data_IF_833397603364
#
_entry.id   IF_833397603364
#
_cell.length_a   1.000
_cell.length_b   1.000
_cell.length_c   1.000
_cell.angle_alpha   90.00
_cell.angle_beta   90.00
_cell.angle_gamma   90.00
#
_symmetry.space_group_name_H-M   'P 1'
#
loop_
_entity.id
_entity.type
_entity.pdbx_description
1 polymer ?
#
# COMPACT_ATOMS: atom_id res chain seq x y z
N UNK A 1 10.44 27.00 4.63
CA UNK A 1 10.32 26.14 3.72
C UNK A 1 8.74 26.15 3.98
N UNK A 2 8.14 25.61 2.86
CA UNK A 2 6.74 25.28 2.57
C UNK A 2 5.78 23.67 2.19
N UNK A 3 4.56 23.81 3.40
CA UNK A 3 3.90 22.61 3.54
C UNK A 3 2.72 22.65 2.24
N UNK A 4 2.43 21.57 2.06
CA UNK A 4 0.73 21.47 1.23
C UNK A 4 0.10 20.10 2.16
N UNK A 5 -0.96 20.99 2.73
CA UNK A 5 -2.07 20.23 3.19
C UNK A 5 -3.25 20.19 2.20
N UNK A 6 -3.31 18.86 1.76
CA UNK A 6 -5.01 18.56 1.12
C UNK A 6 -5.91 18.73 2.03
N UNK A 7 -7.07 19.18 1.56
CA UNK A 7 -8.31 19.26 2.57
C UNK A 7 -9.63 19.55 1.43
N UNK A 8 -10.28 19.38 2.30
CA UNK A 8 -11.62 19.66 2.17
C UNK A 8 -12.50 20.17 3.17
N UNK A 9 -13.06 21.33 3.21
CA UNK A 9 -14.19 22.33 4.15
C UNK A 9 -13.37 22.62 4.80
N UNK A 10 -13.05 21.91 6.08
CA UNK A 10 -12.08 22.46 7.19
C UNK A 10 -11.10 21.21 7.69
N UNK A 11 -11.13 19.92 6.83
CA UNK A 11 -10.77 18.48 7.30
C UNK A 11 -9.27 18.43 5.78
N UNK A 12 -8.60 16.96 6.52
CA UNK A 12 -7.89 16.62 5.74
C UNK A 12 -8.42 15.94 4.47
N UNK A 13 -8.50 15.73 3.50
CA UNK A 13 -8.34 14.78 2.30
C UNK A 13 -8.63 13.63 2.79
N UNK A 14 -9.73 12.50 2.43
CA UNK A 14 -9.40 11.31 2.37
C UNK A 14 -8.90 10.67 1.65
N UNK A 15 -8.51 11.44 0.36
CA UNK A 15 -7.57 10.43 -0.71
C UNK A 15 -7.25 11.83 -1.49
N UNK A 16 -5.86 12.25 -1.34
CA UNK A 16 -5.59 13.19 -2.34
C UNK A 16 -5.90 13.03 -4.24
N UNK A 17 -6.26 11.86 -4.70
CA UNK A 17 -6.02 11.69 -5.89
C UNK A 17 -7.17 12.65 -6.70
N UNK A 18 -8.26 12.65 -5.49
CA UNK A 18 -9.84 13.71 -6.02
C UNK A 18 -9.45 14.93 -5.38
N UNK A 19 -8.57 15.08 -4.28
CA UNK A 19 -7.99 16.41 -3.59
C UNK A 19 -8.43 17.29 -4.92
N UNK A 20 -9.30 18.77 -4.59
CA UNK A 20 -9.22 19.63 -5.25
C UNK A 20 -8.59 20.77 -4.94
N UNK A 21 -8.58 20.71 -3.52
CA UNK A 21 -8.09 21.95 -2.85
C UNK A 21 -6.67 21.48 -1.99
N UNK A 22 -5.49 22.50 -1.95
CA UNK A 22 -4.33 22.53 -1.04
C UNK A 22 -4.53 24.00 0.17
N UNK A 23 -4.09 23.57 0.93
CA UNK A 23 -3.64 24.21 2.01
C UNK A 23 -2.26 24.78 1.85
N UNK A 24 -0.95 25.90 1.40
CA UNK A 24 -0.09 25.97 1.13
C UNK A 24 0.41 27.00 2.16
N UNK A 25 1.12 26.18 3.67
CA UNK A 25 1.50 27.15 4.34
C UNK A 25 3.57 26.88 4.93
N UNK A 26 3.69 28.50 4.56
CA UNK A 26 5.12 28.96 5.04
C UNK A 26 5.37 28.81 5.98
N UNK A 27 7.04 28.26 6.41
CA UNK A 27 7.30 27.75 8.01
C UNK A 27 8.64 28.62 7.86
N UNK A 28 9.04 29.22 8.85
CA UNK A 28 10.36 30.04 9.32
C UNK A 28 10.19 29.84 10.36
N UNK A 29 11.49 29.62 11.24
CA UNK A 29 11.89 29.04 12.37
C UNK A 29 10.84 28.71 13.31
N UNK A 30 9.81 27.43 12.70
CA UNK A 30 8.40 26.78 13.09
C UNK A 30 7.30 27.77 13.51
N UNK A 31 7.45 28.96 12.91
CA UNK A 31 5.94 29.91 13.05
C UNK A 31 5.87 29.98 11.14
N UNK A 32 4.06 29.58 11.23
CA UNK A 32 3.54 30.24 9.82
C UNK A 32 3.92 31.38 9.91
N UNK A 33 4.85 32.27 8.57
CA UNK A 33 4.60 32.97 7.62
C UNK A 33 3.60 33.54 7.01
N UNK A 34 3.05 32.63 5.94
CA UNK A 34 2.29 32.84 5.38
C UNK A 34 1.33 31.49 5.11
N UNK A 35 0.01 31.98 4.41
CA UNK A 35 -0.98 30.36 4.71
C UNK A 35 -1.92 31.33 3.26
N UNK A 36 -1.86 30.31 2.24
CA UNK A 36 -2.70 29.84 0.74
C UNK A 36 -3.30 29.08 0.15
N UNK A 37 -4.41 29.64 0.28
CA UNK A 37 -5.52 28.54 -0.63
C UNK A 37 -5.06 28.16 -2.13
N UNK A 38 -4.75 27.34 -2.27
CA UNK A 38 -4.75 26.74 -3.79
C UNK A 38 -5.38 25.40 -4.49
N UNK A 39 -6.24 26.13 -5.44
CA UNK A 39 -7.24 25.48 -6.52
C UNK A 39 -6.26 24.06 -7.34
N UNK A 40 -6.11 23.21 -6.83
CA UNK A 40 -5.57 21.45 -7.87
C UNK A 40 -6.39 21.57 -8.84
N UNK A 41 -6.96 22.66 -9.69
CA UNK A 41 -7.77 22.78 -11.01
C UNK A 41 -8.09 21.71 -12.09
N UNK A 42 -6.88 20.50 -11.68
CA UNK A 42 -6.75 19.55 -13.16
C UNK A 42 -7.14 18.07 -12.63
N UNK A 43 -7.89 17.37 -13.58
CA UNK A 43 -7.65 16.07 -13.02
C UNK A 43 -6.92 15.12 -13.65
N UNK A 44 -6.01 15.55 -13.89
CA UNK A 44 -4.75 14.41 -14.40
C UNK A 44 -3.55 14.67 -13.16
N UNK A 45 -3.10 13.35 -12.87
CA UNK A 45 -2.24 13.11 -11.69
C UNK A 45 -0.56 13.85 -12.17
N UNK A 46 -0.63 14.36 -13.14
CA UNK A 46 0.61 14.72 -13.36
C UNK A 46 0.95 16.44 -13.25
N UNK A 47 -0.81 17.07 -13.41
CA UNK A 47 -0.55 18.85 -13.35
C UNK A 47 -0.90 18.86 -12.05
N UNK A 48 -1.35 17.89 -11.27
CA UNK A 48 -1.36 18.26 -9.79
C UNK A 48 0.42 18.19 -8.84
N UNK A 49 0.95 17.17 -9.57
CA UNK A 49 2.25 17.33 -9.06
C UNK A 49 3.15 18.60 -10.11
N UNK A 50 3.07 18.71 -10.57
CA UNK A 50 3.54 19.84 -11.77
C UNK A 50 2.91 21.31 -10.42
N UNK A 51 1.62 21.47 -10.18
CA UNK A 51 1.47 22.35 -9.30
C UNK A 51 2.00 22.63 -8.06
N UNK A 52 2.29 21.61 -7.57
CA UNK A 52 2.45 21.34 -6.31
C UNK A 52 4.30 21.66 -6.70
N UNK A 53 4.74 21.07 -7.69
CA UNK A 53 6.54 21.95 -7.62
C UNK A 53 6.41 23.48 -8.16
N UNK A 54 5.83 23.86 -8.81
CA UNK A 54 5.57 25.36 -8.80
C UNK A 54 5.95 26.32 -7.57
N UNK A 55 4.82 25.61 -6.77
CA UNK A 55 4.48 26.33 -5.89
C UNK A 55 6.04 26.16 -4.82
N UNK A 56 6.52 25.68 -4.88
CA UNK A 56 7.90 25.50 -4.14
C UNK A 56 7.59 24.28 -2.61
N UNK A 57 6.54 23.61 -2.73
CA UNK A 57 6.42 22.97 -1.76
C UNK A 57 7.66 21.89 -1.34
N UNK A 58 7.53 21.65 -0.03
CA UNK A 58 8.81 20.53 0.23
C UNK A 58 8.18 19.30 0.69
N UNK A 59 6.83 19.63 1.08
CA UNK A 59 6.27 18.54 2.14
C UNK A 59 4.94 18.35 1.31
N UNK A 60 4.07 17.34 1.60
CA UNK A 60 2.62 17.51 0.75
C UNK A 60 1.63 16.30 2.35
N UNK A 61 1.41 16.54 2.60
CA UNK A 61 0.11 16.50 3.60
C UNK A 61 -0.64 15.91 3.44
N UNK A 62 -1.11 14.56 3.57
CA UNK A 62 -2.85 13.90 2.81
C UNK A 62 -2.87 12.91 4.02
N UNK A 63 -4.22 12.24 3.25
CA UNK A 63 -4.84 11.03 3.64
C UNK A 63 -4.37 9.89 3.11
N UNK A 64 -4.93 9.22 1.98
CA UNK A 64 -4.59 8.45 1.43
C UNK A 64 -3.91 8.62 -0.09
N UNK A 65 -3.32 8.40 -0.72
CA UNK A 65 -2.80 8.47 -2.02
C UNK A 65 -2.53 7.53 -2.49
N UNK A 66 -2.84 7.24 -3.86
CA UNK A 66 -2.60 6.38 -5.22
C UNK A 66 -1.23 6.05 -5.53
N UNK A 67 -0.10 4.97 -5.20
CA UNK A 67 1.43 4.63 -5.12
C UNK A 67 1.73 5.20 -6.35
N UNK A 68 1.53 5.27 -7.84
CA UNK A 68 1.89 5.64 -9.02
C UNK A 68 1.78 7.59 -8.58
N UNK A 69 0.92 8.22 -8.22
CA UNK A 69 1.07 9.60 -7.51
C UNK A 69 1.76 9.50 -6.66
N UNK A 70 1.86 9.14 -5.44
CA UNK A 70 3.04 9.31 -4.55
C UNK A 70 4.17 9.45 -5.23
N UNK A 71 4.59 8.28 -6.04
CA UNK A 71 5.61 7.90 -6.58
C UNK A 71 6.19 9.15 -7.94
N UNK A 72 5.56 9.86 -8.10
CA UNK A 72 5.45 11.10 -9.16
C UNK A 72 5.83 12.00 -8.18
N UNK A 73 4.72 11.76 -7.33
CA UNK A 73 5.20 13.84 -6.31
C UNK A 73 6.32 13.67 -5.60
N UNK A 74 6.55 12.31 -5.08
CA UNK A 74 8.49 12.12 -4.39
C UNK A 74 9.60 12.39 -5.62
N UNK A 75 9.42 11.88 -7.05
CA UNK A 75 10.31 12.14 -7.94
C UNK A 75 10.68 13.79 -8.43
N UNK A 76 9.74 14.19 -7.70
CA UNK A 76 9.46 15.92 -8.19
C UNK A 76 10.50 16.44 -6.83
N UNK A 77 10.90 15.46 -5.62
CA UNK A 77 11.89 15.93 -4.46
C UNK A 77 10.36 16.27 -3.11
N UNK A 78 9.26 15.92 -3.47
CA UNK A 78 8.64 16.42 -2.31
C UNK A 78 8.07 15.39 -1.72
N UNK A 79 8.37 15.30 -0.15
CA UNK A 79 8.25 14.68 0.86
C UNK A 79 6.48 14.48 1.26
N UNK A 80 6.18 12.99 0.70
CA UNK A 80 4.55 12.46 1.38
C UNK A 80 4.43 12.11 2.33
N UNK A 81 3.90 12.65 3.46
CA UNK A 81 3.35 11.91 4.57
C UNK A 81 2.04 11.75 3.96
N UNK A 82 1.58 10.16 3.89
CA UNK A 82 0.13 10.07 3.67
C UNK A 82 -0.31 9.22 5.03
N UNK A 83 -1.43 8.95 4.61
CA UNK A 83 -2.50 8.10 5.76
C UNK A 83 -2.84 9.49 7.28
N UNK A 84 -2.92 10.53 6.81
CA UNK A 84 -3.44 11.69 7.81
C UNK A 84 -4.96 12.02 7.52
N UNK A 85 -5.48 11.82 9.21
CA UNK A 85 -6.78 12.58 8.72
C UNK A 85 -7.01 13.26 10.41
N UNK A 86 -7.62 14.06 10.46
CA UNK A 86 -7.82 15.33 11.15
C UNK A 86 -8.49 16.80 10.78
N UNK A 87 -8.95 17.27 11.39
CA UNK A 87 -8.95 18.74 11.16
C UNK A 87 -7.67 19.72 10.43
N UNK A 88 -7.63 20.77 9.67
CA UNK A 88 -6.88 21.35 8.91
C UNK A 88 -6.09 21.63 9.88
N UNK A 89 -6.30 22.91 10.96
CA UNK A 89 -5.73 23.72 11.43
C UNK A 89 -5.14 22.49 12.77
N UNK A 90 -5.59 21.86 13.44
CA UNK A 90 -4.83 21.10 14.50
C UNK A 90 -3.74 20.39 13.69
N UNK A 91 -3.87 19.25 12.47
CA UNK A 91 -2.65 18.40 11.61
C UNK A 91 -1.75 19.79 11.41
N UNK A 92 -1.84 21.07 10.80
CA UNK A 92 -0.85 21.57 10.68
C UNK A 92 0.01 22.14 11.87
N UNK A 93 -1.03 22.23 13.29
CA UNK A 93 -0.25 22.57 14.53
C UNK A 93 0.84 21.50 14.88
N UNK A 94 -0.18 20.21 14.66
CA UNK A 94 0.86 18.82 14.77
C UNK A 94 2.15 18.87 14.50
N UNK A 95 1.93 19.43 12.73
CA UNK A 95 3.29 19.23 12.05
C UNK A 95 4.07 19.78 12.52
N UNK A 96 4.20 21.70 12.56
CA UNK A 96 4.92 22.08 13.34
C UNK A 96 5.74 22.32 14.30
N UNK A 97 4.90 21.29 15.30
CA UNK A 97 5.20 21.23 16.34
C UNK A 97 6.36 19.76 16.47
N UNK A 98 6.71 19.42 15.05
CA UNK A 98 6.64 17.69 15.06
C UNK A 98 6.33 16.66 15.64
N UNK A 99 5.18 16.85 16.34
CA UNK A 99 4.13 15.69 17.00
C UNK A 99 2.92 15.31 16.01
N UNK A 100 2.91 15.00 14.96
CA UNK A 100 2.25 14.42 13.62
C UNK A 100 2.13 13.04 14.24
N UNK A 101 1.44 12.45 15.43
CA UNK A 101 1.43 11.47 16.08
C UNK A 101 0.17 10.55 15.22
N UNK A 102 0.78 9.21 14.58
CA UNK A 102 -0.12 8.12 13.87
C UNK A 102 -1.08 8.06 15.10
N UNK A 103 -1.19 8.03 16.30
CA UNK A 103 -2.51 7.12 17.15
C UNK A 103 -3.37 8.30 17.20
N UNK A 104 -3.15 10.04 16.91
CA UNK A 104 -4.25 10.77 16.91
C UNK A 104 -4.79 11.16 15.14
N UNK A 105 -3.96 11.63 14.49
CA UNK A 105 -4.07 11.54 13.23
C UNK A 105 -4.17 10.72 11.86
N UNK A 106 -3.80 9.42 12.28
CA UNK A 106 -3.99 7.85 11.47
C UNK A 106 -5.34 7.70 11.03
N UNK A 107 -5.30 7.94 9.27
CA UNK A 107 -6.33 7.43 8.93
C UNK A 107 -7.28 5.76 9.32
N UNK A 108 -8.64 5.77 9.86
CA UNK A 108 -9.05 4.26 10.55
C UNK A 108 -8.96 3.35 9.22
N UNK A 109 -8.60 1.85 9.74
CA UNK A 109 -8.38 1.17 8.87
C UNK A 109 -6.92 0.75 8.48
N UNK A 110 -6.18 1.86 8.40
CA UNK A 110 -4.16 2.24 7.36
C UNK A 110 -3.42 1.25 8.58
N UNK A 111 -3.86 0.69 9.98
CA UNK A 111 -2.95 0.30 11.06
C UNK A 111 -2.28 -1.07 10.82
N UNK A 112 -2.85 -1.68 9.78
CA UNK A 112 -2.70 -3.14 9.65
C UNK A 112 -1.45 -3.14 8.41
N UNK A 113 -1.04 -2.45 7.76
CA UNK A 113 -0.71 -2.19 6.56
C UNK A 113 0.97 -1.41 6.29
N UNK A 114 1.14 -0.42 7.32
CA UNK A 114 2.18 -0.29 7.33
C UNK A 114 3.49 -0.71 7.97
N UNK A 115 3.55 -2.33 8.54
CA UNK A 115 4.70 -3.27 8.78
C UNK A 115 5.62 -3.46 8.11
N UNK A 116 4.55 -3.28 6.40
CA UNK A 116 5.76 -4.25 5.73
C UNK A 116 6.57 -3.77 4.59
N UNK A 117 6.72 -2.01 4.87
CA UNK A 117 7.36 -1.31 3.62
C UNK A 117 8.10 -0.23 4.59
N UNK A 118 7.63 0.18 5.72
CA UNK A 118 8.43 1.45 5.86
C UNK A 118 9.74 0.85 6.33
N UNK A 119 10.74 0.18 6.36
CA UNK A 119 12.17 -0.21 6.20
C UNK A 119 12.35 -0.61 4.66
N UNK A 120 12.88 0.70 4.09
CA UNK A 120 13.72 0.16 2.82
C UNK A 120 13.49 0.81 1.74
N UNK A 121 13.87 2.34 2.29
CA UNK A 121 13.52 3.49 1.01
C UNK A 121 13.99 4.94 1.54
N UNK A 122 14.84 4.94 2.10
CA UNK A 122 15.63 5.88 2.85
C UNK A 122 17.01 5.87 2.56
N UNK A 123 17.69 5.25 1.99
CA UNK A 123 19.02 4.86 0.86
C UNK A 123 18.85 4.83 -0.16
N UNK A 124 18.76 5.42 -1.64
CA UNK A 124 19.27 4.99 -3.11
C UNK A 124 19.66 6.38 -3.67
N UNK A 125 19.94 7.71 -3.16
CA UNK A 125 20.74 8.38 -4.65
C UNK A 125 22.69 8.26 -3.89
N UNK A 126 23.06 6.92 -4.59
CA UNK A 126 24.18 7.04 -5.10
C UNK A 126 24.29 5.44 -5.83
N UNK A 127 23.84 5.78 -7.67
CA UNK A 127 25.03 5.65 -8.44
C UNK A 127 23.97 5.71 -9.90
N UNK A 128 24.56 6.84 -10.34
CA UNK A 128 24.69 7.18 -11.76
C UNK A 128 26.10 6.22 -12.15
N UNK A 129 25.93 5.21 -12.69
CA UNK A 129 26.73 4.61 -13.34
C UNK A 129 26.29 3.01 -14.34
N UNK A 130 26.64 3.50 -15.67
CA UNK A 130 26.30 2.89 -16.90
C UNK A 130 25.20 2.03 -17.06
N UNK A 131 24.52 2.76 -18.34
CA UNK A 131 23.90 2.30 -19.18
C UNK A 131 24.91 1.26 -19.75
N UNK A 132 24.80 0.03 -20.17
CA UNK A 132 24.80 -0.29 -21.86
C UNK A 132 24.20 -2.06 -21.32
N UNK A 133 23.59 -2.32 -22.42
CA UNK A 133 24.06 -3.71 -23.55
C UNK A 133 23.13 -4.84 -22.96
N UNK A 134 22.67 -5.50 -23.85
CA UNK A 134 22.10 -7.04 -24.13
C UNK A 134 22.53 -8.01 -23.44
N UNK A 135 21.45 -8.92 -22.81
CA UNK A 135 22.43 -10.16 -22.33
C UNK A 135 21.65 -11.02 -21.57
N UNK A 136 21.10 -12.20 -23.23
CA UNK A 136 20.49 -13.28 -22.23
C UNK A 136 21.48 -13.92 -21.31
N UNK A 137 21.18 -14.62 -20.27
CA UNK A 137 21.29 -15.92 -19.76
C UNK A 137 22.74 -15.57 -18.92
N UNK A 138 22.58 -16.41 -17.43
CA UNK A 138 24.55 -16.34 -16.69
C UNK A 138 23.57 -16.77 -15.72
N UNK A 139 23.43 -18.43 -15.48
CA UNK A 139 23.85 -19.16 -14.19
C UNK A 139 24.62 -19.33 -13.46
N UNK A 140 25.57 -19.04 -12.02
CA UNK A 140 26.10 -19.82 -11.41
C UNK A 140 27.56 -18.94 -10.69
N UNK A 141 27.84 -19.30 -9.75
CA UNK A 141 28.78 -20.01 -9.05
C UNK A 141 28.30 -20.83 -7.33
N UNK A 142 28.49 -21.96 -7.18
CA UNK A 142 29.25 -23.20 -7.78
C UNK A 142 30.06 -24.00 -6.59
N UNK A 143 29.55 -25.00 -6.23
CA UNK A 143 30.08 -25.92 -5.17
C UNK A 143 29.63 -27.21 -4.96
N UNK A 144 30.41 -27.90 -6.11
CA UNK A 144 30.85 -29.66 -5.50
C UNK A 144 30.21 -30.32 -6.43
N UNK A 145 31.14 -31.56 -7.42
CA UNK A 145 31.13 -33.11 -7.75
C UNK A 145 30.53 -33.39 -7.23
N UNK A 146 29.76 -34.37 -7.89
CA UNK A 146 30.55 -34.71 -9.35
C UNK A 146 29.31 -35.79 -9.40
N UNK A 147 29.49 -36.66 -10.80
CA UNK A 147 29.28 -38.02 -11.46
C UNK A 147 28.01 -39.21 -10.64
N UNK A 148 27.03 -39.51 -11.51
CA UNK A 148 26.69 -39.81 -13.07
C UNK A 148 25.60 -40.60 -13.53
N UNK A 149 24.67 -40.41 -14.63
CA UNK A 149 23.96 -41.43 -15.09
C UNK A 149 22.38 -41.49 -15.06
N UNK A 150 21.41 -41.36 -15.78
CA UNK A 150 20.39 -42.01 -15.26
C UNK A 150 19.08 -40.83 -15.46
N UNK A 151 18.35 -40.48 -17.28
CA UNK A 151 17.43 -40.28 -17.52
C UNK A 151 16.35 -39.76 -16.97
N UNK A 152 15.80 -38.67 -17.64
CA UNK A 152 14.07 -39.15 -17.72
C UNK A 152 13.17 -37.93 -16.45
N UNK A 153 12.63 -37.42 -17.85
CA UNK A 153 11.28 -36.53 -17.38
C UNK A 153 10.89 -35.84 -15.93
N UNK A 154 10.28 -34.51 -16.29
CA UNK A 154 10.03 -33.46 -15.34
C UNK A 154 8.72 -33.75 -14.51
N UNK A 155 8.70 -33.07 -13.23
CA UNK A 155 7.83 -32.86 -12.50
C UNK A 155 8.03 -31.75 -11.50
N UNK A 156 8.17 -30.32 -11.27
CA UNK A 156 8.59 -29.72 -10.40
C UNK A 156 7.39 -29.48 -9.44
N UNK A 157 8.37 -30.51 -7.88
CA UNK A 157 8.14 -30.51 -6.84
C UNK A 157 8.31 -29.49 -6.09
N UNK A 158 7.34 -28.53 -6.08
CA UNK A 158 7.52 -27.41 -5.12
C UNK A 158 7.73 -28.12 -3.53
N UNK A 159 8.40 -27.21 -3.13
CA UNK A 159 8.92 -27.85 -1.45
C UNK A 159 8.00 -27.17 -0.57
N UNK A 160 7.35 -28.43 0.42
CA UNK A 160 6.69 -28.61 1.14
C UNK A 160 6.70 -27.98 2.68
N UNK A 161 6.00 -26.78 2.62
CA UNK A 161 5.30 -26.18 3.72
C UNK A 161 4.50 -26.99 4.50
N UNK A 162 4.69 -27.27 5.73
CA UNK A 162 4.65 -28.17 7.05
C UNK A 162 3.15 -28.47 7.59
N UNK A 163 2.63 -29.43 8.31
CA UNK A 163 1.03 -29.85 8.30
C UNK A 163 0.77 -29.58 9.69
N UNK A 164 0.62 -28.38 9.89
CA UNK A 164 0.47 -27.71 11.31
C UNK A 164 -0.32 -26.43 11.89
N UNK A 165 -0.90 -25.97 10.95
CA UNK A 165 -1.29 -24.44 10.91
C UNK A 165 -2.81 -24.19 10.36
N UNK A 166 -3.39 -24.99 10.23
CA UNK A 166 -4.78 -24.68 9.31
C UNK A 166 -5.75 -25.24 10.11
N UNK A 167 -6.32 -24.49 11.29
CA UNK A 167 -7.78 -24.55 11.48
C UNK A 167 -8.75 -24.08 10.94
N UNK A 168 -9.95 -24.32 10.94
CA UNK A 168 -10.78 -25.05 11.66
C UNK A 168 -12.31 -25.79 10.83
N UNK A 169 -12.03 -26.62 11.71
CA UNK A 169 -13.05 -27.22 11.12
C UNK A 169 -14.71 -26.08 11.10
N UNK A 170 -14.82 -26.36 10.13
CA UNK A 170 -16.26 -25.77 9.54
C UNK A 170 -17.41 -26.80 9.26
N UNK A 171 -18.63 -26.28 9.24
CA UNK A 171 -19.92 -27.51 9.28
C UNK A 171 -20.50 -26.49 7.79
N UNK A 172 -20.65 -27.35 6.90
CA UNK A 172 -21.29 -27.30 5.32
C UNK A 172 -23.11 -27.49 5.46
N UNK A 173 -23.67 -26.36 5.52
CA UNK A 173 -25.40 -26.44 5.26
C UNK A 173 -25.67 -26.57 4.00
N UNK A 174 -26.44 -27.39 3.73
CA UNK A 174 -27.28 -27.35 2.71
C UNK A 174 -28.40 -26.62 2.64
N UNK A 175 -28.77 -25.12 1.51
CA UNK A 175 -30.15 -24.66 1.79
C UNK A 175 -30.83 -25.56 1.72
N UNK A 176 -31.28 -25.90 0.42
CA UNK A 176 -32.74 -26.89 0.08
C UNK A 176 -33.61 -27.82 1.28
N UNK A 177 -32.45 -28.52 1.99
CA UNK A 177 -32.82 -29.57 3.34
C UNK A 177 -32.38 -29.37 4.33
N UNK A 178 -31.50 -28.06 4.82
CA UNK A 178 -30.91 -28.18 6.04
C UNK A 178 -29.65 -28.82 6.69
N UNK A 179 -29.56 -29.84 5.93
CA UNK A 179 -28.77 -31.14 6.46
C UNK A 179 -27.32 -30.48 6.49
N UNK A 180 -26.43 -30.43 7.77
CA UNK A 180 -25.18 -30.38 7.97
C UNK A 180 -24.40 -31.78 8.37
N UNK A 181 -23.37 -31.15 7.41
CA UNK A 181 -21.60 -31.82 7.31
C UNK A 181 -20.80 -31.72 7.35
N UNK A 182 -20.02 -32.08 8.47
CA UNK A 182 -18.51 -31.88 8.50
C UNK A 182 -17.51 -31.35 7.26
N UNK A 183 -16.91 -29.91 7.18
CA UNK A 183 -16.01 -29.20 5.82
C UNK A 183 -15.35 -29.97 5.95
N UNK A 184 -14.53 -30.61 4.41
CA UNK A 184 -13.45 -31.33 4.49
C UNK A 184 -12.62 -30.23 4.09
N UNK A 185 -11.25 -30.46 4.50
CA UNK A 185 -9.51 -29.65 4.39
C UNK A 185 -9.56 -29.62 3.13
N UNK A 186 -9.49 -28.73 2.20
CA UNK A 186 -9.05 -28.36 0.61
C UNK A 186 -10.48 -28.30 -0.43
N UNK A 187 -11.53 -28.67 0.13
CA UNK A 187 -12.87 -28.67 -0.41
C UNK A 187 -13.86 -27.85 -0.42
N UNK A 188 -13.91 -26.42 -0.82
CA UNK A 188 -15.08 -25.60 -0.78
C UNK A 188 -16.36 -26.27 -0.54
N UNK A 189 -17.18 -25.38 0.59
CA UNK A 189 -18.28 -26.61 0.95
C UNK A 189 -19.60 -25.85 -1.01
N UNK A 190 -19.05 -25.30 -1.37
CA UNK A 190 -19.65 -24.84 -2.67
C UNK A 190 -19.66 -26.31 -3.85
N UNK A 191 -18.75 -26.62 -3.60
CA UNK A 191 -17.89 -28.27 -4.12
C UNK A 191 -18.57 -29.25 -4.33
N UNK A 192 -18.74 -29.34 -2.67
CA UNK A 192 -19.72 -30.51 -2.16
C UNK A 192 -21.19 -30.31 -2.06
N UNK A 193 -21.66 -31.94 -2.70
CA UNK A 193 -23.27 -32.08 -2.96
C UNK A 193 -23.93 -32.81 -1.74
N UNK A 194 -24.64 -32.37 -1.06
CA UNK A 194 -25.66 -32.98 -0.16
C UNK A 194 -26.04 -34.22 -0.28
N UNK A 195 -25.70 -35.15 0.87
CA UNK A 195 -26.24 -36.32 0.30
C UNK A 195 -27.42 -36.54 0.62
N UNK A 196 -28.38 -36.24 1.25
CA UNK A 196 -29.83 -36.03 0.92
C UNK A 196 -30.85 -35.48 -0.55
N UNK A 197 -29.95 -34.44 -0.81
CA UNK A 197 -30.38 -34.06 -1.86
C UNK A 197 -30.04 -33.45 -3.35
N UNK A 198 -28.31 -33.82 -3.69
CA UNK A 198 -27.43 -33.23 -4.26
C UNK A 198 -27.76 -32.05 -4.13
N UNK A 199 -27.94 -30.90 -3.74
CA UNK A 199 -27.68 -29.15 -3.65
C UNK A 199 -26.50 -29.27 -3.18
N UNK A 200 -25.43 -28.48 -3.81
CA UNK A 200 -24.45 -27.46 -3.50
C UNK A 200 -24.41 -26.96 -1.75
N UNK A 201 -23.43 -27.56 -1.21
CA UNK A 201 -23.67 -26.62 0.13
C UNK A 201 -23.14 -25.15 0.21
N UNK A 202 -23.30 -24.58 1.43
CA UNK A 202 -22.60 -23.72 1.76
C UNK A 202 -22.09 -23.36 3.48
N UNK A 203 -20.80 -22.79 3.45
CA UNK A 203 -20.45 -22.24 4.86
C UNK A 203 -21.30 -21.63 5.89
N UNK A 204 -21.47 -22.34 6.73
CA UNK A 204 -22.22 -21.39 8.31
C UNK A 204 -20.95 -20.74 8.72
#
# INVERSE_FOLDING_TARGET
MKAAFAYLDKRIAPVFDTAQQICVVEVESKRIVSETQELLAHDLPLQKTLRLAELGVGALICGAISRPLQAMVAAYGIQVIPFVAGDLREVIQAWLSGNLKRDTFAMPGCCGRARSHFKGIYDSYQEEKNMNGKGRGGMGSGGGQGQGRGGGRGQGRGRMGGPLAAGAAGTCLCPKCGNRVAHERGVPCVQRQCPKCGTAMTRE
#
